data_IF_043492862307
#
_entry.id   IF_043492862307
#
_cell.length_a   1.000
_cell.length_b   1.000
_cell.length_c   1.000
_cell.angle_alpha   90.00
_cell.angle_beta   90.00
_cell.angle_gamma   90.00
#
_symmetry.space_group_name_H-M   'P 1'
#
loop_
_entity.id
_entity.type
_entity.pdbx_description
1 polymer ?
#
# COMPACT_ATOMS: atom_id res chain seq x y z
N UNK A 1 -23.15 13.32 9.57
CA UNK A 1 -22.24 13.65 8.45
C UNK A 1 -22.34 12.17 7.77
N UNK A 2 -21.76 12.16 6.22
CA UNK A 2 -22.55 11.43 5.61
C UNK A 2 -20.87 10.39 5.23
N UNK A 3 -21.44 9.23 5.12
CA UNK A 3 -20.46 7.69 5.04
C UNK A 3 -19.00 8.19 4.46
N UNK A 4 -19.19 8.68 3.19
CA UNK A 4 -18.02 9.58 2.74
C UNK A 4 -16.74 10.46 3.24
N UNK A 5 -17.52 10.97 4.52
CA UNK A 5 -16.56 11.51 5.51
C UNK A 5 -16.12 10.68 6.48
N UNK A 6 -17.14 9.96 7.22
CA UNK A 6 -16.78 9.39 8.47
C UNK A 6 -15.90 8.09 8.30
N UNK A 7 -16.19 7.71 6.71
CA UNK A 7 -14.79 6.10 6.47
C UNK A 7 -13.84 6.91 6.55
N UNK A 8 -13.26 7.75 5.92
CA UNK A 8 -11.88 8.29 5.40
C UNK A 8 -11.31 8.22 6.97
N UNK A 9 -11.96 9.68 7.65
CA UNK A 9 -12.19 10.26 9.00
C UNK A 9 -11.38 8.95 9.82
N UNK A 10 -12.09 7.99 10.02
CA UNK A 10 -12.19 6.53 10.80
C UNK A 10 -10.87 5.89 10.36
N UNK A 11 -10.81 5.50 9.06
CA UNK A 11 -9.72 4.91 8.38
C UNK A 11 -8.22 6.29 8.61
N UNK A 12 -8.24 7.54 8.89
CA UNK A 12 -7.02 8.11 8.97
C UNK A 12 -7.13 8.14 10.17
N UNK A 13 -7.77 8.66 11.35
CA UNK A 13 -7.42 7.99 13.10
C UNK A 13 -6.76 6.42 12.85
N UNK A 14 -7.39 5.55 12.64
CA UNK A 14 -7.10 4.29 12.48
C UNK A 14 -5.78 4.00 11.75
N UNK A 15 -5.14 4.39 11.21
CA UNK A 15 -4.25 4.02 10.09
C UNK A 15 -2.81 4.57 11.12
N UNK A 16 -3.05 5.85 11.22
CA UNK A 16 -2.46 7.21 12.50
C UNK A 16 -2.11 6.23 13.54
N UNK A 17 -3.14 5.69 14.44
CA UNK A 17 -2.86 4.55 15.47
C UNK A 17 -1.74 4.04 15.34
N UNK A 18 -2.35 2.82 14.30
CA UNK A 18 -1.94 1.75 13.89
C UNK A 18 -0.22 1.71 13.79
N UNK A 19 0.22 3.13 12.86
CA UNK A 19 1.63 3.30 12.43
C UNK A 19 1.94 3.85 13.63
N UNK A 20 1.69 4.67 14.32
CA UNK A 20 2.11 4.93 16.12
C UNK A 20 2.59 3.18 16.65
N UNK A 21 1.88 2.39 16.48
CA UNK A 21 1.94 1.30 17.34
C UNK A 21 3.53 0.43 16.71
N UNK A 22 3.40 0.41 15.45
CA UNK A 22 4.55 -0.29 14.66
C UNK A 22 5.66 0.45 15.32
N UNK A 23 5.93 1.67 15.28
CA UNK A 23 6.91 2.48 15.04
C UNK A 23 7.47 2.64 16.59
N UNK A 24 6.33 2.60 17.57
CA UNK A 24 6.68 1.82 18.99
C UNK A 24 7.61 0.42 19.06
N UNK A 25 7.32 -0.38 18.28
CA UNK A 25 7.49 -1.58 18.27
C UNK A 25 8.67 -1.64 17.97
N UNK A 26 8.94 -0.86 16.28
CA UNK A 26 10.44 -1.10 15.65
C UNK A 26 11.12 -0.29 16.97
N UNK A 27 10.74 0.81 17.97
CA UNK A 27 12.36 1.62 18.53
C UNK A 27 12.20 0.84 19.64
N UNK A 28 11.54 -0.37 19.62
CA UNK A 28 11.78 -1.70 21.12
C UNK A 28 12.72 -2.92 20.72
N UNK A 29 12.22 -3.52 18.90
CA UNK A 29 13.15 -4.63 18.62
C UNK A 29 13.41 -4.17 17.73
N UNK A 30 14.06 -3.11 16.97
CA UNK A 30 14.41 -2.52 15.79
C UNK A 30 14.38 -4.03 14.65
N UNK A 31 13.32 -4.09 14.09
CA UNK A 31 13.50 -4.91 12.81
C UNK A 31 12.80 -4.00 11.58
N UNK A 32 13.55 -4.01 10.88
CA UNK A 32 13.27 -3.12 9.46
C UNK A 32 11.86 -3.73 8.67
N UNK A 33 11.06 -4.72 9.03
CA UNK A 33 10.01 -4.57 8.63
C UNK A 33 8.60 -3.47 8.98
N UNK A 34 9.28 -3.48 10.61
CA UNK A 34 7.96 -2.68 11.40
C UNK A 34 7.76 -1.14 11.20
N UNK A 35 9.51 -0.79 10.49
CA UNK A 35 9.78 0.54 10.60
C UNK A 35 8.97 0.65 9.21
N UNK A 36 9.08 -0.37 8.39
CA UNK A 36 8.44 0.32 6.94
C UNK A 36 6.86 -0.33 6.89
N UNK A 37 6.41 -0.84 7.65
CA UNK A 37 4.93 -1.17 7.49
C UNK A 37 4.58 0.42 8.30
N UNK A 38 5.31 0.66 9.46
CA UNK A 38 4.66 1.71 10.11
C UNK A 38 4.82 3.40 9.09
N UNK A 39 6.04 3.03 7.93
CA UNK A 39 5.62 4.26 7.34
C UNK A 39 4.47 4.23 6.20
N UNK A 40 4.69 2.64 6.00
CA UNK A 40 3.13 2.31 4.89
C UNK A 40 1.91 2.75 5.67
N UNK A 41 1.70 2.39 6.88
CA UNK A 41 0.38 3.04 7.58
C UNK A 41 0.18 4.48 7.96
N UNK A 42 1.32 5.23 8.04
CA UNK A 42 1.54 6.60 7.92
C UNK A 42 0.81 7.13 6.74
N UNK A 43 1.39 6.70 5.46
CA UNK A 43 1.17 6.63 4.26
C UNK A 43 -0.59 6.65 4.38
N UNK A 44 -1.16 5.41 4.41
CA UNK A 44 -2.18 5.25 4.47
C UNK A 44 -3.31 6.02 5.45
N UNK A 45 -3.16 6.55 6.84
CA UNK A 45 -3.59 7.27 7.41
C UNK A 45 -3.70 9.12 7.09
N UNK A 46 -2.57 9.00 6.52
CA UNK A 46 -2.03 10.48 5.67
C UNK A 46 -3.33 10.40 4.57
N UNK A 47 -3.27 9.66 4.02
CA UNK A 47 -4.27 9.54 2.59
C UNK A 47 -5.46 9.73 2.63
N UNK A 48 -6.77 8.80 4.02
CA UNK A 48 -7.59 8.58 4.19
C UNK A 48 -8.00 10.25 5.46
N UNK A 49 -6.73 10.75 5.71
CA UNK A 49 -7.17 12.11 6.46
C UNK A 49 -7.42 13.10 4.90
N UNK A 50 -6.54 13.09 3.42
CA UNK A 50 -6.88 14.24 3.10
C UNK A 50 -7.90 13.36 1.80
N UNK A 51 -8.89 12.36 2.34
CA UNK A 51 -10.26 12.03 1.42
C UNK A 51 -10.76 13.08 2.18
N UNK A 52 -10.83 12.73 3.73
CA UNK A 52 -11.97 12.74 4.63
C UNK A 52 -12.02 14.42 4.68
N UNK A 53 -10.52 15.21 4.80
CA UNK A 53 -10.22 16.77 4.41
C UNK A 53 -11.41 17.58 3.20
N UNK A 54 -11.14 16.41 2.47
CA UNK A 54 -11.56 17.36 0.75
C UNK A 54 -12.83 17.13 0.81
N UNK A 55 -13.59 15.60 1.37
CA UNK A 55 -15.28 15.54 1.14
C UNK A 55 -16.14 16.53 2.58
N UNK A 56 -15.38 17.22 3.64
CA UNK A 56 -15.56 17.58 4.25
C UNK A 56 -15.61 19.27 4.48
N UNK A 57 -14.63 19.57 3.61
CA UNK A 57 -14.06 20.67 3.58
C UNK A 57 -14.02 21.27 2.33
N UNK A 58 -13.82 20.38 1.28
CA UNK A 58 -13.83 21.09 -0.10
C UNK A 58 -12.46 20.54 -0.66
N UNK A 59 -12.55 20.19 -1.50
CA UNK A 59 -10.81 19.65 -2.58
C UNK A 59 -10.51 20.75 -3.08
N UNK A 60 -9.14 20.89 -2.68
CA UNK A 60 -8.41 21.97 -3.55
C UNK A 60 -6.85 20.92 -4.54
N UNK A 61 -6.29 21.68 -5.20
CA UNK A 61 -5.05 21.33 -5.98
C UNK A 61 -3.99 20.95 -5.50
N UNK A 62 -3.88 21.16 -4.07
CA UNK A 62 -2.51 20.98 -2.74
C UNK A 62 -3.10 19.88 -2.26
N UNK A 63 -4.92 19.96 -2.17
CA UNK A 63 -5.08 18.61 -1.51
C UNK A 63 -5.02 16.94 -2.04
N UNK A 64 -5.41 17.58 -3.33
CA UNK A 64 -5.34 16.30 -4.61
C UNK A 64 -4.46 15.60 -4.55
N UNK A 65 -3.52 16.77 -4.82
CA UNK A 65 -2.01 15.91 -5.52
C UNK A 65 -1.31 15.31 -4.24
N UNK A 66 -1.54 15.72 -2.84
CA UNK A 66 -0.91 15.21 -2.09
C UNK A 66 -2.34 13.73 -1.34
N UNK A 67 -3.59 13.70 -2.02
CA UNK A 67 -3.97 12.78 -2.06
C UNK A 67 -3.46 11.54 -2.68
N UNK A 68 -3.20 12.51 -4.22
CA UNK A 68 -2.39 11.09 -5.47
C UNK A 68 -1.34 10.65 -4.95
N UNK A 69 -0.27 11.32 -4.17
CA UNK A 69 1.22 11.64 -4.19
C UNK A 69 1.33 9.73 -3.03
N UNK A 70 0.45 10.31 -1.98
CA UNK A 70 0.47 9.24 -0.46
C UNK A 70 -0.44 8.44 -0.62
N UNK A 71 -1.64 8.54 -1.06
CA UNK A 71 -2.58 7.21 -1.66
C UNK A 71 -2.38 6.67 -3.10
N UNK A 72 -2.64 7.18 -4.10
CA UNK A 72 -2.69 6.75 -5.36
C UNK A 72 -1.32 5.60 -5.39
N UNK A 73 -0.02 6.48 -4.90
CA UNK A 73 1.29 5.65 -5.57
C UNK A 73 2.00 5.41 -4.07
N UNK A 74 1.73 5.69 -2.96
CA UNK A 74 3.17 5.23 -1.84
C UNK A 74 2.69 3.95 -1.09
N UNK A 75 0.77 3.97 -0.86
CA UNK A 75 0.27 2.98 0.13
C UNK A 75 0.70 1.55 0.07
N UNK A 76 0.28 0.83 -0.89
CA UNK A 76 0.47 -0.12 -1.39
C UNK A 76 1.97 -0.27 -1.34
N UNK A 77 2.90 -0.12 -2.38
CA UNK A 77 3.90 -0.17 -2.39
C UNK A 77 4.69 -0.09 -0.97
N UNK A 78 4.74 0.52 -0.06
CA UNK A 78 5.19 0.38 1.26
C UNK A 78 5.05 -0.27 1.54
N UNK A 79 3.67 -0.61 1.89
CA UNK A 79 3.20 -1.84 2.57
C UNK A 79 3.89 -2.94 2.47
N UNK A 80 3.71 -3.29 1.03
CA UNK A 80 4.66 -4.76 0.32
C UNK A 80 6.20 -4.73 0.78
N UNK A 81 6.63 -3.29 0.23
CA UNK A 81 7.72 -3.58 0.89
C UNK A 81 8.80 -4.16 2.68
N UNK A 82 7.80 -4.05 3.22
CA UNK A 82 7.79 -4.70 4.87
C UNK A 82 7.94 -6.20 4.59
N UNK A 83 7.22 -6.53 3.67
CA UNK A 83 7.38 -8.27 3.27
C UNK A 83 8.16 -8.24 2.39
N UNK A 84 9.07 -7.35 2.05
CA UNK A 84 10.34 -7.74 1.01
C UNK A 84 11.37 -7.78 2.07
N UNK A 85 10.89 -6.91 3.47
CA UNK A 85 12.16 -7.18 4.66
C UNK A 85 12.19 -8.25 5.36
N UNK A 86 10.47 -8.97 5.85
CA UNK A 86 10.09 -10.06 6.57
C UNK A 86 10.79 -11.41 5.62
N UNK A 87 9.81 -11.68 4.51
CA UNK A 87 10.30 -12.75 3.93
C UNK A 87 11.63 -13.23 2.89
N UNK A 88 12.96 -13.24 3.16
CA UNK A 88 14.01 -13.20 2.79
C UNK A 88 13.84 -14.53 1.73
N UNK A 89 13.07 -14.77 0.99
CA UNK A 89 13.13 -16.01 0.16
C UNK A 89 13.45 -16.18 -1.38
N UNK A 90 13.61 -17.21 -2.16
CA UNK A 90 13.72 -17.17 -3.54
C UNK A 90 12.74 -17.11 -4.01
N UNK A 91 11.50 -18.07 -3.56
CA UNK A 91 10.28 -18.13 -4.40
C UNK A 91 9.48 -16.62 -3.74
N UNK A 92 9.61 -16.03 -2.71
CA UNK A 92 9.23 -14.38 -2.40
C UNK A 92 9.27 -13.73 -3.40
N UNK A 93 10.93 -13.24 -3.17
CA UNK A 93 11.80 -12.89 -4.35
C UNK A 93 11.02 -12.76 -5.73
N UNK A 94 11.01 -14.16 -6.55
CA UNK A 94 10.40 -14.24 -7.66
C UNK A 94 8.66 -13.82 -7.97
N UNK A 95 8.30 -13.83 -6.69
CA UNK A 95 6.89 -13.74 -6.73
C UNK A 95 6.78 -11.63 -6.51
N UNK A 96 7.19 -11.15 -6.21
CA UNK A 96 7.97 -9.90 -5.91
C UNK A 96 7.75 -9.58 -7.58
N UNK A 97 9.21 -10.27 -7.99
CA UNK A 97 9.73 -9.86 -9.59
C UNK A 97 8.38 -10.71 -10.75
N UNK A 98 7.30 -11.41 -10.33
CA UNK A 98 6.24 -11.12 -11.29
C UNK A 98 5.28 -10.20 -11.10
N UNK A 99 4.92 -9.48 -9.96
CA UNK A 99 4.37 -8.40 -9.91
C UNK A 99 4.53 -7.07 -10.38
N UNK A 100 5.96 -6.91 -10.28
CA UNK A 100 6.79 -6.26 -11.68
C UNK A 100 6.23 -6.35 -12.58
N UNK A 101 6.44 -7.40 -13.38
CA UNK A 101 6.33 -7.83 -14.63
C UNK A 101 4.63 -7.18 -14.63
N UNK A 102 3.74 -7.72 -14.09
CA UNK A 102 2.26 -7.43 -13.72
C UNK A 102 2.23 -6.07 -14.16
N UNK A 103 2.57 -5.26 -13.22
CA UNK A 103 2.69 -3.71 -13.23
C UNK A 103 3.23 -2.87 -14.24
N UNK A 104 3.97 -3.81 -15.15
CA UNK A 104 4.64 -3.18 -16.59
C UNK A 104 3.83 -3.15 -17.83
N UNK A 105 2.89 -4.14 -17.37
CA UNK A 105 1.98 -4.66 -18.58
C UNK A 105 0.77 -3.49 -19.15
N UNK A 106 0.47 -2.76 -18.30
CA UNK A 106 -0.35 -1.71 -18.47
C UNK A 106 0.14 -0.71 -19.61
N UNK A 107 1.40 -0.31 -19.04
CA UNK A 107 2.80 0.71 -19.76
C UNK A 107 2.70 0.38 -21.40
N UNK A 108 3.03 -1.43 -21.46
CA UNK A 108 3.49 -1.83 -22.35
C UNK A 108 2.45 -1.85 -23.45
N UNK A 109 1.48 -2.40 -23.00
CA UNK A 109 0.27 -2.40 -24.32
C UNK A 109 -0.15 -1.30 -24.39
N UNK A 110 -0.55 -0.17 -23.58
CA UNK A 110 -1.47 1.18 -24.03
C UNK A 110 0.05 1.64 -24.77
N UNK A 111 1.36 1.43 -24.33
CA UNK A 111 2.48 2.19 -25.45
C UNK A 111 2.47 1.32 -26.48
N UNK A 112 2.07 0.15 -26.68
CA UNK A 112 1.95 -0.07 -27.87
C UNK A 112 0.88 0.21 -28.86
N UNK A 113 -0.28 0.51 -28.60
CA UNK A 113 -1.48 1.02 -28.95
C UNK A 113 -1.05 2.27 -29.30
N UNK A 114 -0.99 2.99 -28.58
CA UNK A 114 -0.62 4.46 -28.65
C UNK A 114 0.76 4.64 -29.82
N UNK A 115 1.28 4.19 -29.80
CA UNK A 115 2.60 3.80 -30.91
C UNK A 115 2.02 3.50 -32.26
N UNK A 116 0.86 2.60 -32.56
CA UNK A 116 0.35 2.91 -34.06
C UNK A 116 -0.23 3.61 -34.04
N UNK A 117 -0.98 4.37 -33.16
CA UNK A 117 -1.84 5.49 -33.29
C UNK A 117 -0.98 7.14 -33.64
N UNK A 118 0.79 6.84 -33.59
CA UNK A 118 1.31 7.98 -33.45
C UNK A 118 1.18 9.16 -32.96
N UNK A 119 0.84 9.11 -31.41
CA UNK A 119 0.98 9.49 -30.24
C UNK A 119 2.26 9.51 -29.47
N UNK A 120 2.28 10.94 -29.45
CA UNK A 120 3.96 11.43 -29.15
C UNK A 120 3.83 10.65 -27.32
N UNK A 121 2.74 10.64 -26.21
CA UNK A 121 2.94 9.50 -25.10
C UNK A 121 3.27 8.19 -25.55
N UNK A 122 3.23 7.02 -26.25
CA UNK A 122 3.57 5.88 -27.12
C UNK A 122 4.83 5.71 -25.90
N UNK A 123 6.18 6.69 -26.49
CA UNK A 123 7.38 6.21 -25.98
C UNK A 123 7.58 6.13 -24.30
N UNK A 124 7.31 7.33 -24.04
CA UNK A 124 6.91 8.01 -22.18
C UNK A 124 6.44 6.45 -21.61
N UNK A 125 5.09 5.81 -21.78
CA UNK A 125 4.16 4.63 -21.26
C UNK A 125 5.42 3.44 -21.64
N UNK A 126 5.57 2.92 -23.06
CA UNK A 126 6.57 1.97 -23.03
C UNK A 126 8.26 1.98 -22.42
N UNK A 127 8.62 3.23 -22.05
CA UNK A 127 9.82 3.25 -21.33
C UNK A 127 9.67 3.04 -19.42
N UNK A 128 8.09 3.68 -19.15
CA UNK A 128 8.37 3.15 -17.63
C UNK A 128 7.73 1.93 -17.92
N UNK A 129 7.27 1.03 -19.15
CA UNK A 129 6.77 -0.38 -18.91
C UNK A 129 8.17 -0.96 -18.80
N UNK A 130 9.28 -0.80 -19.69
CA UNK A 130 10.69 -1.18 -19.69
C UNK A 130 11.35 -1.08 -18.52
N UNK A 131 11.32 -0.07 -17.70
CA UNK A 131 12.40 0.39 -16.26
C UNK A 131 11.23 -1.06 -15.55
N UNK A 132 10.01 -1.23 -15.61
CA UNK A 132 9.56 -2.44 -14.56
C UNK A 132 10.09 -3.27 -14.73
N UNK A 133 9.86 -3.37 -16.06
CA UNK A 133 10.42 -5.21 -16.74
C UNK A 133 12.41 -5.01 -16.34
N UNK A 134 12.91 -4.06 -16.66
CA UNK A 134 14.09 -4.16 -15.84
C UNK A 134 14.40 -4.33 -14.53
N UNK A 135 13.70 -3.67 -13.83
CA UNK A 135 13.61 -3.37 -12.25
C UNK A 135 13.01 -5.62 -11.55
N UNK A 136 12.10 -5.71 -12.21
CA UNK A 136 11.51 -7.17 -12.55
C UNK A 136 12.77 -7.99 -12.61
N UNK A 137 13.60 -7.67 -13.60
CA UNK A 137 14.96 -9.24 -13.86
C UNK A 137 15.66 -8.86 -13.01
N UNK A 138 16.03 -7.52 -12.45
CA UNK A 138 17.29 -7.10 -10.96
C UNK A 138 16.73 -7.71 -10.11
N UNK A 139 15.39 -7.59 -9.39
CA UNK A 139 14.81 -8.37 -8.50
C UNK A 139 14.57 -9.87 -8.35
N UNK A 140 14.57 -10.67 -9.52
CA UNK A 140 14.78 -12.13 -10.03
C UNK A 140 16.33 -12.40 -9.84
N UNK A 141 17.00 -11.59 -10.39
CA UNK A 141 18.13 -12.31 -10.19
C UNK A 141 19.14 -11.68 -8.60
N UNK A 142 18.63 -11.22 -8.12
CA UNK A 142 19.01 -10.62 -6.67
C UNK A 142 18.11 -12.01 -6.09
N UNK A 143 16.98 -12.64 -6.06
CA UNK A 143 16.29 -13.10 -5.49
C UNK A 143 16.73 -14.64 -5.49
N UNK A 144 17.56 -15.20 -6.70
CA UNK A 144 17.92 -16.30 -7.19
C UNK A 144 19.51 -16.32 -6.40
N UNK A 145 20.07 -15.31 -6.73
CA UNK A 145 21.51 -15.18 -6.17
C UNK A 145 21.46 -15.01 -4.79
N UNK A 146 21.09 -14.04 -3.99
CA UNK A 146 21.39 -13.71 -2.96
C UNK A 146 20.01 -12.98 -1.78
N UNK A 147 18.92 -13.70 -2.33
CA UNK A 147 17.76 -13.46 -1.52
C UNK A 147 18.04 -12.65 -0.07
N UNK A 148 18.84 -12.47 0.57
CA UNK A 148 18.84 -11.59 2.08
C UNK A 148 18.58 -10.22 1.16
N UNK A 149 19.05 -10.28 -0.02
CA UNK A 149 19.29 -8.32 -0.30
C UNK A 149 17.79 -7.95 -0.38
N UNK A 150 16.81 -8.59 -0.72
CA UNK A 150 15.62 -8.32 -1.85
C UNK A 150 15.08 -7.16 -0.61
N UNK A 151 15.16 -6.82 0.44
CA UNK A 151 14.33 -5.92 1.04
C UNK A 151 15.79 -4.45 1.01
N UNK A 152 16.64 -4.73 0.70
CA UNK A 152 17.13 -3.44 0.75
C UNK A 152 17.41 -2.68 -1.36
N UNK A 153 17.04 -3.93 -1.96
CA UNK A 153 17.05 -4.08 -3.58
C UNK A 153 15.55 -3.19 -3.91
N UNK A 154 14.58 -3.91 -3.58
CA UNK A 154 13.45 -3.58 -3.52
C UNK A 154 12.82 -1.99 -2.98
N UNK A 155 13.23 -1.35 -1.85
CA UNK A 155 13.71 -0.53 -1.08
C UNK A 155 14.35 0.65 -2.05
N UNK A 156 15.26 0.27 -2.43
CA UNK A 156 15.97 1.47 -3.05
C UNK A 156 15.81 1.70 -4.62
N UNK A 157 15.05 0.61 -5.18
CA UNK A 157 13.71 1.30 -6.40
C UNK A 157 12.62 1.54 -5.68
N UNK A 158 12.17 1.56 -4.96
CA UNK A 158 10.77 1.92 -3.92
C UNK A 158 11.09 3.34 -4.10
N UNK A 159 12.52 3.94 -3.98
CA UNK A 159 12.79 5.10 -3.56
C UNK A 159 12.87 6.41 -4.63
N UNK A 160 13.87 5.37 -5.40
CA UNK A 160 14.02 6.20 -6.79
C UNK A 160 12.56 6.74 -7.39
N UNK A 161 11.71 5.14 -7.58
CA UNK A 161 10.51 5.43 -8.35
C UNK A 161 9.55 6.46 -7.29
N UNK A 162 9.54 6.71 -5.99
CA UNK A 162 9.09 7.46 -5.14
C UNK A 162 9.08 8.68 -5.61
N UNK A 163 10.23 9.13 -5.55
CA UNK A 163 10.86 10.19 -5.80
C UNK A 163 10.71 10.93 -7.49
N UNK A 164 10.99 9.77 -8.32
CA UNK A 164 10.26 10.09 -9.94
C UNK A 164 8.61 10.62 -9.76
N UNK A 165 7.87 9.52 -8.94
CA UNK A 165 6.71 10.16 -9.08
C UNK A 165 5.86 10.89 -8.44
N UNK A 166 6.85 11.41 -7.12
CA UNK A 166 6.82 12.77 -6.55
C UNK A 166 7.07 14.27 -7.12
N UNK A 167 8.16 14.07 -7.86
CA UNK A 167 8.63 14.70 -9.10
C UNK A 167 7.74 15.27 -10.37
N UNK A 168 6.90 13.92 -10.78
CA UNK A 168 5.99 14.19 -11.58
C UNK A 168 4.63 14.80 -11.08
N UNK A 169 3.76 14.13 -10.15
CA UNK A 169 2.80 14.32 -9.38
C UNK A 169 2.90 16.09 -8.59
N UNK A 170 4.03 16.77 -8.19
CA UNK A 170 4.35 17.99 -8.16
C UNK A 170 4.42 19.02 -9.08
N UNK A 171 4.89 18.42 -10.17
CA UNK A 171 5.17 19.63 -11.25
C UNK A 171 4.34 19.73 -12.37
N UNK A 172 3.46 18.46 -13.02
CA UNK A 172 2.47 18.31 -14.30
C UNK A 172 1.36 19.36 -13.56
N UNK A 173 0.51 19.95 -14.83
CA UNK A 173 -0.40 20.83 -15.13
C UNK A 173 -1.81 19.47 -14.31
N UNK A 174 -2.46 19.88 -13.40
CA UNK A 174 -3.94 19.12 -13.20
C UNK A 174 -4.66 19.97 -12.99
N UNK A 175 -5.98 19.36 -13.50
CA UNK A 175 -7.39 19.30 -14.12
C UNK A 175 -7.96 19.10 -12.38
N UNK A 176 -8.47 20.19 -11.73
CA UNK A 176 -9.33 20.30 -10.62
C UNK A 176 -10.78 19.73 -10.70
N UNK A 177 -11.02 20.50 -11.90
CA UNK A 177 -12.59 20.11 -12.84
C UNK A 177 -13.17 19.07 -12.52
N UNK A 178 -12.03 17.86 -12.71
CA UNK A 178 -12.63 16.42 -13.19
C UNK A 178 -11.90 15.55 -12.23
N UNK A 179 -11.07 16.09 -11.06
CA UNK A 179 -10.68 15.19 -9.94
C UNK A 179 -11.85 14.04 -9.12
N UNK A 180 -13.01 14.70 -9.10
CA UNK A 180 -14.18 13.94 -8.65
C UNK A 180 -14.57 13.28 -9.61
N UNK A 181 -15.61 11.85 -9.43
CA UNK A 181 -16.02 11.50 -9.82
C UNK A 181 -17.95 12.16 -10.08
N UNK A 182 -17.97 12.49 -11.49
CA UNK A 182 -19.38 12.95 -11.87
C UNK A 182 -20.65 12.64 -10.80
N UNK A 183 -20.17 10.72 -10.79
CA UNK A 183 -21.97 10.38 -9.96
C UNK A 183 -21.44 9.92 -8.95
N UNK A 184 -20.74 9.85 -8.39
CA UNK A 184 -20.64 9.23 -6.80
C UNK A 184 -19.69 10.49 -6.15
N UNK A 185 -19.08 11.42 -6.62
CA UNK A 185 -18.10 12.28 -5.16
C UNK A 185 -16.86 12.04 -5.43
N UNK A 186 -16.38 10.56 -5.43
CA UNK A 186 -15.21 10.20 -5.13
C UNK A 186 -13.80 10.62 -5.91
N UNK A 187 -13.20 11.00 -5.30
CA UNK A 187 -12.15 11.59 -5.98
C UNK A 187 -11.09 10.38 -6.42
N UNK A 188 -10.56 10.73 -7.65
CA UNK A 188 -9.88 9.82 -8.39
C UNK A 188 -8.42 10.66 -9.25
N UNK A 189 -8.09 9.88 -9.97
CA UNK A 189 -6.61 10.09 -10.76
C UNK A 189 -6.93 11.14 -11.80
N UNK A 190 -7.82 11.27 -12.77
CA UNK A 190 -8.41 11.83 -13.88
C UNK A 190 -7.81 13.00 -13.74
N UNK A 191 -8.42 14.21 -12.98
CA UNK A 191 -7.30 15.50 -13.53
C UNK A 191 -5.79 15.07 -13.31
N UNK A 192 -4.92 14.07 -12.88
CA UNK A 192 -3.44 14.01 -13.74
C UNK A 192 -3.25 13.76 -15.33
N UNK A 193 -2.65 14.28 -15.56
CA UNK A 193 -2.14 14.09 -17.59
C UNK A 193 -1.86 12.82 -16.94
N UNK A 194 -2.54 11.77 -17.83
CA UNK A 194 -1.81 10.23 -18.28
C UNK A 194 -0.22 9.44 -18.11
N UNK A 195 0.66 10.48 -18.31
CA UNK A 195 1.66 10.23 -18.26
C UNK A 195 2.28 9.82 -16.55
N UNK A 196 1.72 10.74 -15.89
CA UNK A 196 1.79 11.33 -14.40
C UNK A 196 0.93 9.65 -13.87
N UNK A 197 -0.05 9.37 -14.30
CA UNK A 197 -0.72 8.13 -13.78
C UNK A 197 0.14 6.56 -14.04
N UNK A 198 1.07 6.72 -15.57
CA UNK A 198 1.53 5.15 -15.59
C UNK A 198 2.44 4.57 -14.47
N UNK A 199 3.04 5.29 -13.74
CA UNK A 199 3.96 4.76 -12.49
C UNK A 199 2.54 4.09 -11.30
N UNK A 200 1.25 4.25 -11.62
CA UNK A 200 0.57 3.98 -10.41
C UNK A 200 0.59 2.54 -10.30
N UNK A 201 0.00 2.14 -11.79
CA UNK A 201 -0.21 0.27 -11.48
C UNK A 201 1.37 -0.61 -11.18
N UNK A 202 2.28 0.20 -11.48
CA UNK A 202 3.59 -0.29 -11.47
C UNK A 202 4.30 -0.75 -9.56
N UNK A 203 3.20 0.27 -8.58
CA UNK A 203 3.66 0.42 -7.52
C UNK A 203 2.03 -0.44 -6.76
N UNK A 204 1.24 -0.28 -6.96
CA UNK A 204 0.03 -0.61 -6.67
C UNK A 204 -0.48 -2.15 -6.56
N UNK A 205 0.60 -2.82 -8.34
CA UNK A 205 0.27 -4.37 -8.87
C UNK A 205 1.38 -5.03 -7.60
N UNK A 206 2.65 -4.60 -7.78
CA UNK A 206 3.21 -5.39 -7.25
C UNK A 206 3.04 -4.99 -5.56
N UNK A 207 3.15 -3.86 -5.15
CA UNK A 207 2.55 -3.68 -3.60
C UNK A 207 1.45 -4.75 -2.79
N UNK A 208 0.23 -4.44 -3.76
CA UNK A 208 -0.56 -5.39 -3.31
C UNK A 208 -0.36 -6.63 -3.36
N UNK A 209 0.30 -7.14 -4.20
CA UNK A 209 0.76 -8.77 -4.75
C UNK A 209 2.02 -9.08 -3.24
N UNK A 210 2.56 -8.50 -3.44
CA UNK A 210 3.49 -9.02 -2.18
C UNK A 210 3.01 -8.99 -0.52
N UNK A 211 2.04 -7.43 -0.53
CA UNK A 211 1.32 -7.75 0.99
C UNK A 211 0.33 -8.92 0.72
N UNK A 212 -0.40 -9.06 0.27
CA UNK A 212 -1.24 -10.10 0.18
C UNK A 212 -0.74 -11.73 -0.23
N UNK A 213 0.00 -11.82 -0.58
CA UNK A 213 0.49 -12.98 -0.64
C UNK A 213 2.03 -13.19 0.22
N UNK A 214 2.60 -12.56 0.72
CA UNK A 214 2.77 -12.57 1.69
C UNK A 214 2.68 -13.01 3.10
N UNK A 215 1.49 -12.22 3.32
CA UNK A 215 1.05 -12.83 4.18
C UNK A 215 -0.06 -13.85 4.10
N UNK A 216 -0.75 -14.55 3.16
CA UNK A 216 -0.92 -15.04 2.82
C UNK A 216 -0.13 -16.69 3.34
N UNK A 217 0.62 -16.49 2.37
CA UNK A 217 2.29 -17.70 2.67
C UNK A 217 2.72 -17.54 3.90
N UNK A 218 2.76 -16.59 5.15
CA UNK A 218 3.32 -16.39 5.92
C UNK A 218 2.15 -17.64 7.34
N UNK A 219 0.97 -17.27 6.94
CA UNK A 219 -0.59 -18.03 7.52
C UNK A 219 -0.48 -19.53 6.63
N UNK A 220 -0.25 -19.91 5.86
CA UNK A 220 -0.05 -21.15 5.29
C UNK A 220 1.10 -22.02 5.59
N UNK A 221 2.28 -21.24 5.67
CA UNK A 221 3.49 -21.66 6.47
C UNK A 221 3.18 -22.60 7.91
N UNK A 222 2.79 -21.44 8.88
CA UNK A 222 2.03 -21.72 10.01
C UNK A 222 1.36 -22.88 10.12
N UNK A 223 -0.09 -22.79 9.54
CA UNK A 223 -1.23 -23.80 9.31
C UNK A 223 -0.42 -24.77 9.05
N UNK A 224 0.70 -25.11 8.11
CA UNK A 224 1.18 -26.87 7.77
C UNK A 224 2.28 -27.33 8.77
N UNK A 225 2.74 -26.41 9.65
CA UNK A 225 3.32 -26.17 10.86
C UNK A 225 2.21 -26.89 12.00
N UNK A 226 1.47 -26.69 12.22
CA UNK A 226 0.44 -27.36 13.31
C UNK A 226 0.90 -26.31 14.18
N UNK A 227 1.29 -25.29 14.25
CA UNK A 227 2.25 -24.70 15.45
C UNK A 227 1.73 -23.25 15.44
N UNK A 228 1.28 -22.67 16.73
CA UNK A 228 0.37 -20.75 16.79
C UNK A 228 -0.37 -21.00 15.75
N UNK A 229 -1.81 -21.29 16.15
CA UNK A 229 -2.62 -20.82 15.42
C UNK A 229 -3.51 -19.83 15.09
N UNK A 230 -3.38 -19.13 16.37
CA UNK A 230 -3.24 -17.18 16.24
C UNK A 230 -2.57 -16.44 14.74
N UNK A 231 -1.27 -16.39 14.87
CA UNK A 231 -0.70 -16.85 13.53
C UNK A 231 -1.27 -17.05 12.36
N UNK A 232 -1.69 -18.06 12.31
CA UNK A 232 -2.66 -18.18 11.26
C UNK A 232 -3.52 -17.32 10.64
N UNK A 233 -4.69 -17.33 11.86
CA UNK A 233 -5.70 -16.23 11.70
C UNK A 233 -5.16 -14.88 11.56
N UNK A 234 -4.08 -14.33 12.40
CA UNK A 234 -3.42 -12.98 12.33
C UNK A 234 -3.18 -13.02 10.47
N UNK A 235 -2.22 -13.25 10.24
CA UNK A 235 -2.27 -13.66 8.47
C UNK A 235 -3.09 -13.76 7.65
N UNK A 236 -3.90 -14.58 7.59
CA UNK A 236 -5.27 -14.52 7.01
C UNK A 236 -6.10 -13.57 7.09
N UNK A 237 -5.92 -12.84 8.06
CA UNK A 237 -6.70 -11.53 8.39
C UNK A 237 -6.12 -10.15 7.54
N UNK A 238 -4.92 -10.39 7.65
CA UNK A 238 -4.34 -9.56 6.90
C UNK A 238 -4.09 -9.57 5.77
N UNK A 239 -4.07 -10.54 5.15
CA UNK A 239 -3.78 -10.83 3.64
C UNK A 239 -5.36 -10.89 3.36
N UNK A 240 -6.67 -11.30 3.74
CA UNK A 240 -7.55 -10.09 3.12
C UNK A 240 -8.08 -9.13 3.37
N UNK A 241 -7.66 -8.70 4.71
CA UNK A 241 -7.82 -7.13 4.92
C UNK A 241 -7.22 -6.42 3.03
N UNK A 242 -5.81 -6.77 3.17
CA UNK A 242 -4.91 -6.21 2.02
C UNK A 242 -5.63 -6.91 0.82
N UNK A 243 -6.69 -7.27 0.37
CA UNK A 243 -7.63 -7.79 -0.94
C UNK A 243 -8.39 -7.00 -1.14
N UNK A 244 -9.33 -6.87 -0.17
CA UNK A 244 -10.38 -5.93 -0.07
C UNK A 244 -10.10 -4.82 -0.80
N UNK A 245 -9.55 -3.79 -0.62
CA UNK A 245 -9.63 -2.53 -0.87
C UNK A 245 -8.95 -2.54 -2.78
N UNK A 246 -8.13 -3.81 -3.57
CA UNK A 246 -8.14 -4.08 -4.29
C UNK A 246 -9.34 -4.43 -4.96
N UNK A 247 -10.60 -5.08 -4.91
CA UNK A 247 -11.35 -5.79 -5.13
C UNK A 247 -12.45 -4.39 -4.84
N UNK A 248 -12.33 -3.45 -4.00
CA UNK A 248 -13.52 -2.89 -4.20
C UNK A 248 -12.90 -1.29 -5.33
N UNK A 249 -11.38 -1.33 -5.46
CA UNK A 249 -11.54 -0.42 -6.45
C UNK A 249 -11.12 -0.72 -7.69
N UNK A 250 -11.87 -2.30 -8.27
CA UNK A 250 -12.05 -3.07 -9.35
C UNK A 250 -14.02 -2.94 -9.46
N UNK A 251 -14.16 -3.02 -8.37
CA UNK A 251 -15.90 -2.96 -8.13
C UNK A 251 -16.00 -1.02 -9.01
N UNK A 252 -15.58 -0.46 -8.27
CA UNK A 252 -15.42 0.94 -8.60
C UNK A 252 -15.54 1.48 -10.36
N UNK A 253 -14.61 0.47 -10.95
CA UNK A 253 -15.05 0.16 -12.32
C UNK A 253 -15.36 0.03 -13.54
N UNK A 254 -16.26 -0.55 -12.34
CA UNK A 254 -17.79 -1.13 -12.57
C UNK A 254 -18.77 -0.60 -12.69
N UNK A 255 -18.88 0.85 -12.07
CA UNK A 255 -19.67 1.18 -11.57
C UNK A 255 -20.61 1.38 -9.91
N UNK A 256 -19.70 0.32 -9.37
CA UNK A 256 -19.62 -0.12 -7.73
C UNK A 256 -18.96 0.47 -6.63
N UNK A 257 -19.44 2.23 -6.75
CA UNK A 257 -18.54 3.01 -5.83
C UNK A 257 -18.64 3.34 -4.68
N UNK A 258 -20.08 3.41 -3.89
CA UNK A 258 -20.44 3.25 -2.45
C UNK A 258 -19.18 2.36 -1.66
N UNK A 259 -19.25 0.83 -2.40
CA UNK A 259 -17.49 0.38 -1.72
C UNK A 259 -16.21 0.76 -2.08
N UNK A 260 -16.02 2.13 -1.97
CA UNK A 260 -14.38 2.40 -2.31
C UNK A 260 -14.52 3.26 -0.46
N UNK A 261 -14.15 3.68 0.04
CA UNK A 261 -14.52 4.36 1.27
C UNK A 261 -14.47 2.78 2.52
N UNK A 262 -16.00 2.21 2.29
CA UNK A 262 -16.30 1.27 2.86
C UNK A 262 -14.90 0.24 2.96
N UNK A 263 -14.21 -0.33 1.59
CA UNK A 263 -13.60 -1.08 1.49
C UNK A 263 -11.88 -1.06 2.21
N UNK A 264 -11.85 0.34 1.88
CA UNK A 264 -10.64 0.97 2.45
C UNK A 264 -10.81 0.93 3.82
N UNK A 265 -11.78 1.04 4.59
CA UNK A 265 -11.98 0.92 6.29
C UNK A 265 -11.99 -0.45 6.84
N UNK A 266 -12.38 -1.37 5.90
CA UNK A 266 -13.01 -2.65 6.11
C UNK A 266 -11.36 -3.25 6.21
N UNK A 267 -10.91 -2.80 4.99
CA UNK A 267 -9.46 -4.07 4.85
C UNK A 267 -8.48 -3.35 5.79
N UNK A 268 -8.29 -1.62 6.09
CA UNK A 268 -7.43 -1.31 7.39
C UNK A 268 -7.68 -2.63 8.64
N UNK A 269 -9.26 -1.87 8.83
CA UNK A 269 -9.89 -2.67 10.16
C UNK A 269 -9.45 -3.85 10.29
N UNK A 270 -9.24 -5.19 9.20
CA UNK A 270 -8.97 -6.41 9.19
C UNK A 270 -7.80 -6.39 9.29
N UNK A 271 -6.86 -5.88 8.73
CA UNK A 271 -5.12 -5.64 8.76
C UNK A 271 -5.06 -5.22 10.38
N UNK A 272 -5.83 -4.37 11.11
CA UNK A 272 -5.35 -4.03 12.14
C UNK A 272 -6.13 -5.14 13.28
N UNK A 273 -6.95 -5.62 13.08
CA UNK A 273 -7.78 -6.92 14.06
C UNK A 273 -6.18 -7.93 13.82
N UNK A 274 -5.72 -8.26 13.07
CA UNK A 274 -4.54 -9.05 12.23
C UNK A 274 -3.95 -9.03 13.37
N UNK A 275 -3.28 -7.93 13.26
CA UNK A 275 -1.85 -7.40 14.06
C UNK A 275 -2.26 -7.38 15.32
N UNK A 276 -3.16 -6.69 16.29
CA UNK A 276 -3.80 -7.35 17.58
C UNK A 276 -3.65 -8.56 17.84
N UNK A 277 -4.29 -9.82 16.64
CA UNK A 277 -4.10 -11.19 17.46
C UNK A 277 -2.62 -11.69 17.31
N UNK A 278 -1.70 -11.27 16.78
CA UNK A 278 -0.59 -11.22 16.64
C UNK A 278 0.06 -11.11 17.86
N UNK A 279 -0.22 -9.86 18.55
CA UNK A 279 0.82 -9.16 19.36
C UNK A 279 0.72 -9.23 20.99
N UNK A 280 -0.63 -10.79 21.14
CA UNK A 280 -1.23 -11.35 21.98
C UNK A 280 -2.08 -10.89 22.68
N UNK A 281 -2.85 -11.96 22.73
CA UNK A 281 -4.38 -11.38 23.86
C UNK A 281 -3.50 -11.48 25.36
N UNK A 282 -2.60 -11.98 25.41
CA UNK A 282 -2.09 -12.36 26.91
C UNK A 282 -0.48 -12.76 27.02
N UNK A 283 0.43 -11.52 26.30
CA UNK A 283 2.00 -11.70 27.42
C UNK A 283 2.87 -10.48 27.37
N UNK A 284 2.39 -10.31 29.17
CA UNK A 284 3.52 -9.99 29.20
C UNK A 284 4.37 -8.59 29.30
N UNK A 285 3.96 -7.49 28.88
CA UNK A 285 4.08 -6.10 29.09
C UNK A 285 2.55 -5.16 29.10
N UNK A 286 2.41 -4.76 30.10
CA UNK A 286 0.96 -3.87 30.34
C UNK A 286 2.27 -2.46 29.36
N UNK A 287 1.10 -2.01 28.58
CA UNK A 287 1.51 -0.69 28.06
C UNK A 287 1.57 0.63 29.34
N UNK A 288 2.43 1.73 29.17
CA UNK A 288 2.79 2.64 29.87
C UNK A 288 1.12 3.15 30.90
N UNK A 289 0.32 3.07 29.93
CA UNK A 289 -1.01 3.92 30.47
C UNK A 289 -1.88 2.62 31.05
N UNK A 290 -1.30 1.79 31.41
CA UNK A 290 -2.18 0.56 32.35
C UNK A 290 -1.42 -0.30 33.17
N UNK A 291 -0.66 0.22 33.73
CA UNK A 291 0.11 -0.12 34.89
C UNK A 291 -0.76 0.22 36.02
N UNK A 292 -1.50 -1.07 37.04
CA UNK A 292 -1.68 -0.90 38.05
C UNK A 292 -0.66 -0.05 39.07
N UNK A 293 -0.65 0.87 39.48
CA UNK A 293 0.09 1.59 40.71
C UNK A 293 -0.17 0.00 41.53
N UNK A 294 1.35 -0.02 41.75
CA UNK A 294 1.60 -0.96 42.71
C UNK A 294 1.55 0.03 44.52
N UNK A 295 0.71 -0.84 44.82
CA UNK A 295 0.13 -0.41 46.35
C UNK A 295 1.44 -1.02 47.07
N UNK A 296 2.23 0.15 47.21
CA UNK A 296 2.98 0.56 48.71
C UNK A 296 2.58 0.21 50.01
N UNK A 297 2.89 -1.23 50.31
CA UNK A 297 2.65 -2.23 51.64
C UNK A 297 3.86 -1.31 52.02
N UNK A 298 3.55 -0.46 52.87
CA UNK A 298 4.12 0.38 54.23
C UNK A 298 3.62 -0.27 55.48
#
# INVERSE_FOLDING_TARGET
MSLDILLPLGSSVLGLIFAAMLFAQWRDRHKPYQLVWGLGLLWYGLSAGTEFLGNAFGWGEGLYRAWYLIGAIMVAAWLGQGECYLLKTRGFGLLVAAGLVLGSLPGLLKGNRLLAEGDPLAAASLTIGAVGLGAALLVAVVSWLRPAWLGHVTLGLLLVGTLYGAAKVLTVPVDTTVMLHPETGVVHGVGFPEDARLLTPLFNITGALALVFGAAYSAWVWWRQGLYPHRVVSNGLIAFGAFVPSMTSGLNRLGFTDAFYLGEFVGLTLIFIGFLVSIEVFARRPWPLFRPRQAMTG
#
